data_IF_097049627670
#
_entry.id   IF_097049627670
#
_cell.length_a   1.000
_cell.length_b   1.000
_cell.length_c   1.000
_cell.angle_alpha   90.00
_cell.angle_beta   90.00
_cell.angle_gamma   90.00
#
_symmetry.space_group_name_H-M   'P 1'
#
loop_
_entity.id
_entity.type
_entity.pdbx_description
1 polymer ?
#
# COMPACT_ATOMS: atom_id res chain seq x y z
N UNK A 1 -31.82 15.14 11.20
CA UNK A 1 -30.52 15.43 10.55
C UNK A 1 -30.80 15.05 9.08
N UNK A 2 -30.96 15.32 8.00
CA UNK A 2 -30.01 15.16 6.35
C UNK A 2 -29.19 15.21 6.34
N UNK A 3 -28.56 14.35 5.19
CA UNK A 3 -27.22 14.28 4.85
C UNK A 3 -27.60 15.07 3.28
N UNK A 4 -27.22 16.25 3.15
CA UNK A 4 -27.64 16.73 1.96
C UNK A 4 -26.33 16.81 1.19
N UNK A 5 -26.29 15.97 0.35
CA UNK A 5 -25.49 16.21 -0.73
C UNK A 5 -24.99 14.19 -1.28
N UNK A 6 -25.66 14.28 -1.96
CA UNK A 6 -24.78 13.01 -3.49
C UNK A 6 -25.64 13.40 -5.06
N UNK A 7 -24.99 13.57 -5.77
CA UNK A 7 -25.16 13.86 -7.17
C UNK A 7 -24.96 12.40 -7.13
N UNK A 8 -25.32 11.71 -7.97
CA UNK A 8 -25.97 10.15 -8.85
C UNK A 8 -24.15 9.92 -8.72
N UNK A 9 -24.21 8.65 -8.21
CA UNK A 9 -23.25 7.73 -7.63
C UNK A 9 -22.55 7.44 -8.83
N UNK A 10 -21.77 7.81 -9.83
CA UNK A 10 -20.99 7.30 -10.74
C UNK A 10 -20.02 6.19 -10.49
N UNK A 11 -20.25 4.73 -10.67
CA UNK A 11 -19.22 4.12 -10.41
C UNK A 11 -18.26 4.02 -11.62
N UNK A 12 -16.84 4.13 -10.73
CA UNK A 12 -15.59 4.19 -12.07
C UNK A 12 -14.53 3.16 -11.41
N UNK A 13 -13.85 2.75 -12.73
CA UNK A 13 -13.00 1.75 -12.45
C UNK A 13 -11.93 2.48 -12.04
N UNK A 14 -10.98 2.38 -11.13
CA UNK A 14 -9.87 3.21 -10.52
C UNK A 14 -8.81 2.38 -11.15
N UNK A 15 -8.67 1.00 -11.08
CA UNK A 15 -7.98 -0.15 -11.03
C UNK A 15 -8.23 -1.28 -11.61
N UNK A 16 -7.23 -1.75 -12.44
CA UNK A 16 -7.62 -3.31 -12.71
C UNK A 16 -6.24 -3.76 -12.83
N UNK A 17 -6.61 -5.73 -12.48
CA UNK A 17 -5.19 -6.31 -12.44
C UNK A 17 -5.28 -7.08 -13.81
N UNK A 18 -4.11 -6.90 -14.05
CA UNK A 18 -3.18 -7.36 -15.13
C UNK A 18 -3.84 -8.67 -14.99
N UNK A 19 -4.21 -10.07 -14.80
CA UNK A 19 -4.99 -10.83 -15.34
C UNK A 19 -6.02 -11.38 -14.41
N UNK A 20 -6.90 -12.32 -14.74
CA UNK A 20 -7.93 -13.12 -13.46
C UNK A 20 -7.76 -13.55 -12.44
N UNK A 21 -6.08 -14.19 -12.16
CA UNK A 21 -5.40 -14.79 -11.08
C UNK A 21 -4.81 -13.59 -9.71
N UNK A 22 -5.18 -12.52 -10.59
CA UNK A 22 -4.69 -11.07 -9.02
C UNK A 22 -5.73 -10.67 -8.86
N UNK A 23 -6.05 -10.35 -7.48
CA UNK A 23 -6.57 -9.46 -7.04
C UNK A 23 -6.21 -9.05 -6.06
N UNK A 24 -6.82 -7.69 -5.48
CA UNK A 24 -6.60 -6.38 -4.53
C UNK A 24 -6.95 -7.25 -3.49
N UNK A 25 -6.08 -7.83 -1.99
CA UNK A 25 -6.50 -8.67 -0.82
C UNK A 25 -6.37 -7.67 -0.22
N UNK A 26 -6.81 -8.52 1.29
CA UNK A 26 -6.95 -7.05 2.64
C UNK A 26 -6.75 -7.16 3.11
N UNK A 27 -5.45 -6.36 3.04
CA UNK A 27 -4.66 -5.50 3.79
C UNK A 27 -5.30 -4.15 3.11
N UNK A 28 -5.54 -3.12 3.61
CA UNK A 28 -5.99 -1.95 3.36
C UNK A 28 -5.45 -1.29 4.35
N UNK A 29 -4.83 0.41 3.89
CA UNK A 29 -4.15 1.32 4.80
C UNK A 29 -5.18 2.77 4.57
N UNK A 30 -5.16 3.57 5.39
CA UNK A 30 -5.62 4.51 4.96
C UNK A 30 -4.39 5.46 5.23
N UNK A 31 -4.12 6.35 3.63
CA UNK A 31 -3.23 7.44 3.47
C UNK A 31 -3.48 8.56 3.89
N UNK A 32 -4.39 9.25 5.72
CA UNK A 32 -4.73 10.70 5.67
C UNK A 32 -6.24 10.00 5.17
N UNK A 33 -7.32 10.95 4.71
CA UNK A 33 -8.77 11.38 4.66
C UNK A 33 -8.92 10.93 3.22
N UNK A 34 -8.22 10.56 2.48
CA UNK A 34 -8.14 10.52 0.71
C UNK A 34 -7.61 9.61 0.09
N UNK A 35 -6.54 8.74 0.74
CA UNK A 35 -5.68 7.98 -0.23
C UNK A 35 -6.10 6.68 0.66
N UNK A 36 -6.07 5.39 -0.08
CA UNK A 36 -6.02 3.86 0.35
C UNK A 36 -4.95 3.07 -0.16
N UNK A 37 -4.22 2.00 0.50
CA UNK A 37 -3.10 1.23 0.49
C UNK A 37 -3.57 0.02 0.31
N UNK A 38 -3.13 -0.97 -1.08
CA UNK A 38 -4.12 -1.80 -1.02
C UNK A 38 -2.95 -3.04 -1.93
N UNK A 39 -2.66 -4.31 -1.07
CA UNK A 39 -2.12 -5.37 -1.22
C UNK A 39 -2.56 -5.54 -2.74
N UNK A 40 -1.59 -5.69 -4.19
CA UNK A 40 -1.58 -6.58 -5.07
C UNK A 40 -1.01 -8.26 -4.73
N UNK A 41 -2.31 -8.91 -4.91
CA UNK A 41 -2.32 -10.46 -4.53
C UNK A 41 -2.32 -11.75 -5.40
N UNK A 42 -1.82 -12.89 -5.79
CA UNK A 42 -2.83 -13.78 -6.33
C UNK A 42 -2.58 -14.87 -5.34
N UNK A 43 -3.23 -16.23 -5.68
CA UNK A 43 -2.94 -17.39 -4.99
C UNK A 43 -1.56 -18.00 -4.88
N UNK A 44 -1.08 -18.30 -3.87
CA UNK A 44 0.34 -18.91 -4.14
C UNK A 44 0.36 -20.39 -4.57
N UNK A 45 1.37 -20.51 -5.89
CA UNK A 45 1.37 -21.97 -6.37
C UNK A 45 1.55 -23.21 -5.34
N UNK A 46 0.57 -24.04 -5.41
CA UNK A 46 1.03 -25.52 -4.27
C UNK A 46 0.20 -25.53 -3.40
N UNK A 47 -0.26 -23.54 -2.34
CA UNK A 47 -0.72 -23.79 -1.22
C UNK A 47 -2.10 -23.44 -1.28
N UNK A 48 -3.34 -24.16 -0.99
CA UNK A 48 -4.61 -23.72 -1.58
C UNK A 48 -5.04 -22.20 -0.62
N UNK A 49 -4.47 -22.16 0.66
CA UNK A 49 -4.66 -20.95 1.63
C UNK A 49 -3.79 -20.02 0.70
N UNK A 50 -2.51 -20.12 0.55
CA UNK A 50 -1.49 -19.26 0.56
C UNK A 50 -1.41 -18.17 -0.57
N UNK A 51 -1.23 -16.90 0.10
CA UNK A 51 -1.20 -15.79 -0.60
C UNK A 51 0.09 -15.38 -1.63
N UNK A 52 0.38 -15.16 -2.08
CA UNK A 52 1.77 -14.39 -2.99
C UNK A 52 1.34 -12.69 -2.79
N UNK A 53 1.66 -12.12 -2.09
CA UNK A 53 1.53 -10.39 -2.19
C UNK A 53 2.73 -9.85 -3.16
N UNK A 54 2.32 -9.50 -4.32
CA UNK A 54 3.77 -9.31 -4.97
C UNK A 54 3.91 -8.10 -5.57
N UNK A 55 3.01 -7.20 -5.34
CA UNK A 55 2.76 -5.88 -5.12
C UNK A 55 1.91 -5.13 -4.22
N UNK A 56 1.91 -3.54 -4.50
CA UNK A 56 1.27 -2.21 -3.92
C UNK A 56 0.77 -1.52 -4.63
N UNK A 57 -0.38 -1.26 -3.78
CA UNK A 57 -1.39 -0.26 -5.05
C UNK A 57 -1.58 1.10 -4.04
N UNK A 58 -1.31 2.37 -4.42
CA UNK A 58 -1.96 3.12 -4.05
C UNK A 58 -3.02 3.97 -4.97
N UNK A 59 -4.22 4.15 -3.92
CA UNK A 59 -5.80 4.86 -4.82
C UNK A 59 -5.51 6.26 -3.90
N UNK A 60 -5.66 7.06 -5.11
CA UNK A 60 -6.11 8.67 -4.62
C UNK A 60 -7.67 8.64 -5.06
N UNK A 61 -8.45 9.10 -3.56
CA UNK A 61 -9.98 9.23 -4.21
C UNK A 61 -9.83 10.94 -4.22
N UNK A 62 -10.93 11.68 -5.06
CA UNK A 62 -10.98 13.02 -4.47
C UNK A 62 -11.42 13.52 -3.40
N UNK A 63 -10.98 14.83 -3.06
CA UNK A 63 -11.16 15.44 -2.18
C UNK A 63 -12.72 15.32 -1.62
N UNK A 64 -13.45 15.59 -0.30
CA UNK A 64 -14.87 15.59 0.08
C UNK A 64 -15.31 16.71 -0.63
N UNK A 65 -14.58 17.99 -1.44
CA UNK A 65 -15.37 18.90 -1.57
C UNK A 65 -14.84 19.41 -2.87
N UNK A 66 -14.37 18.29 -3.76
CA UNK A 66 -13.81 17.80 -5.32
C UNK A 66 -15.18 17.99 -5.65
N UNK A 67 -15.40 18.96 -7.25
CA UNK A 67 -15.77 18.62 -8.14
C UNK A 67 -16.40 17.29 -8.31
N UNK A 68 -17.70 16.88 -8.30
CA UNK A 68 -17.68 15.29 -8.96
C UNK A 68 -17.24 14.82 -9.85
N UNK A 69 -16.45 15.58 -11.08
CA UNK A 69 -15.72 15.27 -12.42
C UNK A 69 -14.50 14.66 -12.34
N UNK A 70 -14.07 15.02 -10.86
CA UNK A 70 -12.73 14.67 -10.72
C UNK A 70 -12.32 12.97 -10.46
N UNK A 71 -11.37 12.69 -11.48
CA UNK A 71 -11.54 11.15 -11.44
C UNK A 71 -10.42 10.76 -9.92
N UNK A 72 -10.73 9.64 -9.54
CA UNK A 72 -9.67 9.05 -8.98
C UNK A 72 -8.48 8.59 -9.30
N UNK A 73 -7.32 8.60 -9.37
CA UNK A 73 -5.82 8.21 -9.91
C UNK A 73 -5.47 7.00 -8.86
N UNK A 74 -4.35 5.88 -9.46
CA UNK A 74 -3.94 5.22 -8.97
C UNK A 74 -2.15 4.59 -9.41
N UNK A 75 -1.38 4.57 -8.18
CA UNK A 75 -0.26 3.92 -8.34
C UNK A 75 -0.09 2.81 -7.87
N UNK A 76 0.96 2.05 -8.20
CA UNK A 76 1.64 0.84 -8.04
C UNK A 76 3.05 0.60 -8.40
N UNK A 77 3.51 -0.48 -7.33
CA UNK A 77 4.71 -1.18 -7.41
C UNK A 77 4.87 -2.11 -7.08
N UNK A 78 5.51 -3.12 -8.38
CA UNK A 78 5.46 -4.53 -8.82
C UNK A 78 6.82 -4.88 -7.91
N UNK A 79 6.79 -5.88 -6.76
CA UNK A 79 8.23 -6.55 -6.59
C UNK A 79 8.45 -7.16 -7.41
N UNK A 80 10.27 -7.21 -7.64
CA UNK A 80 10.76 -8.13 -7.86
C UNK A 80 10.70 -9.69 -7.92
N UNK A 81 11.09 -10.40 -9.22
CA UNK A 81 10.81 -12.51 -8.57
C UNK A 81 11.36 -12.45 -7.50
N UNK A 82 10.98 -13.09 -6.56
CA UNK A 82 10.98 -14.37 -5.27
C UNK A 82 11.04 -12.99 -4.44
N UNK A 83 10.25 -11.69 -4.22
CA UNK A 83 10.42 -10.76 -3.56
C UNK A 83 8.62 -10.87 -3.24
N UNK A 84 8.16 -10.71 -2.07
CA UNK A 84 6.71 -10.49 -0.99
C UNK A 84 6.87 -9.60 -0.13
N UNK A 85 5.38 -8.99 -0.32
CA UNK A 85 5.07 -7.50 0.41
C UNK A 85 4.84 -8.58 1.77
N UNK A 86 4.76 -8.60 3.31
CA UNK A 86 4.23 -9.01 3.99
C UNK A 86 3.70 -8.04 5.02
N UNK A 87 3.87 -6.99 4.57
CA UNK A 87 3.07 -5.30 4.72
C UNK A 87 3.30 -4.74 5.06
N UNK A 88 2.72 -3.68 5.02
CA UNK A 88 3.13 -2.08 4.79
C UNK A 88 2.41 -1.16 6.01
N UNK A 89 2.75 0.03 6.40
CA UNK A 89 2.31 0.68 7.40
C UNK A 89 2.53 2.57 6.81
N UNK A 90 1.26 2.97 6.46
CA UNK A 90 1.22 4.86 6.64
C UNK A 90 2.05 5.22 7.72
N UNK A 91 3.22 6.14 7.59
CA UNK A 91 3.71 6.91 8.82
C UNK A 91 4.00 8.70 8.16
N UNK A 92 4.25 9.86 9.19
CA UNK A 92 4.05 10.85 9.06
C UNK A 92 3.11 11.45 8.51
N UNK A 93 1.49 11.04 8.98
CA UNK A 93 0.33 11.58 8.38
C UNK A 93 0.04 11.32 6.62
N UNK A 94 0.60 10.08 6.41
CA UNK A 94 0.48 9.70 5.22
C UNK A 94 1.75 10.01 3.97
N UNK A 95 2.87 10.77 4.25
CA UNK A 95 4.27 11.34 3.26
C UNK A 95 4.73 10.27 3.19
N UNK A 96 4.49 9.03 3.53
CA UNK A 96 5.29 7.65 3.24
C UNK A 96 4.68 6.45 3.87
N UNK A 97 4.64 5.40 2.95
CA UNK A 97 4.55 4.32 3.57
C UNK A 97 5.83 3.59 3.63
N UNK A 98 5.41 2.74 4.89
CA UNK A 98 6.49 1.97 5.32
C UNK A 98 6.25 0.09 4.43
N UNK A 99 7.27 -0.57 3.61
CA UNK A 99 6.91 -1.45 3.58
C UNK A 99 7.77 -2.64 3.99
N UNK A 100 7.23 -3.55 4.68
CA UNK A 100 8.21 -5.16 5.18
C UNK A 100 8.15 -5.90 4.04
N UNK A 101 9.11 -6.21 2.83
CA UNK A 101 9.48 -7.44 1.91
C UNK A 101 10.31 -8.57 2.44
N UNK A 102 10.10 -9.35 1.86
CA UNK A 102 11.20 -10.57 1.24
C UNK A 102 12.09 -9.83 0.80
N UNK A 103 13.64 -10.38 1.45
CA UNK A 103 14.26 -10.20 0.07
C UNK A 103 14.81 -11.32 -1.01
N UNK A 104 16.07 -11.39 -1.82
CA UNK A 104 16.07 -12.51 -2.56
C UNK A 104 16.52 -13.83 -1.42
N UNK A 105 17.34 -13.45 -0.26
CA UNK A 105 17.99 -14.25 0.30
C UNK A 105 17.39 -14.84 1.43
N UNK A 106 15.62 -14.53 1.26
CA UNK A 106 14.57 -14.66 2.66
C UNK A 106 14.78 -14.59 3.68
N UNK A 107 15.32 -13.55 3.46
CA UNK A 107 15.15 -12.29 4.52
C UNK A 107 14.37 -11.13 4.54
N UNK A 108 14.15 -10.30 5.67
CA UNK A 108 12.57 -9.14 5.30
C UNK A 108 13.44 -8.15 5.88
N UNK A 109 13.28 -6.99 4.72
CA UNK A 109 13.71 -5.29 4.60
C UNK A 109 12.29 -4.55 5.04
N UNK A 110 12.75 -3.59 5.44
CA UNK A 110 11.99 -2.38 5.91
C UNK A 110 12.64 -1.90 4.88
N UNK A 111 11.57 -1.57 3.80
CA UNK A 111 11.80 0.00 3.03
C UNK A 111 10.87 0.97 3.07
N UNK A 112 11.01 2.08 2.40
CA UNK A 112 9.95 3.21 2.46
C UNK A 112 9.84 3.30 0.98
N UNK A 113 8.76 3.84 0.87
CA UNK A 113 7.83 4.22 -0.53
C UNK A 113 7.17 5.55 -0.64
N UNK A 114 7.07 6.51 -1.63
CA UNK A 114 6.70 7.33 -1.45
C UNK A 114 5.36 7.69 -2.32
N UNK A 115 4.96 6.29 -2.79
CA UNK A 115 4.11 6.15 -3.73
C UNK A 115 3.51 6.14 -5.04
N UNK A 116 5.13 6.24 -5.61
CA UNK A 116 5.63 5.94 -6.52
C UNK A 116 7.27 5.25 -6.66
N UNK A 117 7.55 5.03 -8.02
CA UNK A 117 9.12 4.46 -8.33
C UNK A 117 9.04 2.97 -7.23
N UNK A 118 10.56 2.68 -7.04
CA UNK A 118 11.14 1.76 -6.43
C UNK A 118 11.10 2.37 -5.01
N UNK A 119 10.91 1.14 -3.97
CA UNK A 119 10.80 1.22 -2.38
C UNK A 119 12.50 1.78 -1.80
N UNK A 120 12.54 2.72 -1.49
CA UNK A 120 13.75 2.79 -0.90
C UNK A 120 14.27 1.88 0.58
N UNK A 121 15.26 1.31 0.57
CA UNK A 121 15.60 0.22 1.39
C UNK A 121 16.36 0.66 2.82
N UNK A 122 15.67 0.65 3.85
CA UNK A 122 15.84 1.44 5.08
C UNK A 122 17.07 0.65 5.30
N UNK A 123 16.07 -0.50 6.22
CA UNK A 123 17.33 -1.73 6.61
C UNK A 123 16.70 -3.08 6.81
N UNK A 124 17.91 -4.12 7.17
CA UNK A 124 17.46 -5.21 7.35
C UNK A 124 16.30 -5.74 8.71
N UNK A 125 15.83 -6.44 8.26
CA UNK A 125 14.98 -6.86 9.02
C UNK A 125 15.21 -8.25 9.57
N UNK A 126 15.59 -8.76 11.10
CA UNK A 126 15.56 -10.07 11.96
C UNK A 126 14.29 -10.94 11.37
N UNK A 127 14.46 -12.14 11.15
CA UNK A 127 13.46 -12.82 10.80
C UNK A 127 12.13 -13.08 11.50
N UNK A 128 12.41 -12.48 12.60
CA UNK A 128 11.35 -12.68 13.82
C UNK A 128 10.45 -11.81 14.10
N UNK A 129 10.28 -10.54 13.81
CA UNK A 129 9.65 -9.31 13.90
C UNK A 129 7.85 -8.93 13.27
N UNK A 130 7.35 -8.51 14.09
CA UNK A 130 6.33 -8.27 13.73
C UNK A 130 6.02 -7.02 13.79
N UNK A 131 4.85 -6.59 12.76
CA UNK A 131 4.29 -5.53 12.14
C UNK A 131 4.30 -4.15 13.04
N UNK A 132 3.93 -4.34 14.29
CA UNK A 132 3.70 -3.52 15.23
C UNK A 132 4.77 -2.48 15.75
N UNK A 133 6.02 -3.06 15.54
CA UNK A 133 7.52 -2.12 16.17
C UNK A 133 7.81 -1.37 15.30
N UNK A 134 7.21 -1.34 14.23
CA UNK A 134 7.96 -0.79 12.96
C UNK A 134 7.77 0.44 12.74
N UNK A 135 6.54 0.89 12.95
CA UNK A 135 6.42 2.81 13.12
C UNK A 135 6.54 3.32 14.44
N UNK A 136 6.24 2.41 15.39
CA UNK A 136 7.06 3.20 16.66
C UNK A 136 8.51 3.37 16.41
N UNK A 137 9.24 2.96 15.94
CA UNK A 137 10.77 3.44 16.07
C UNK A 137 10.93 4.39 14.42
N UNK A 138 9.97 4.57 14.12
CA UNK A 138 10.40 5.69 12.89
C UNK A 138 10.42 7.02 13.41
N UNK A 139 12.17 7.33 13.63
CA UNK A 139 12.14 8.77 14.61
C UNK A 139 11.27 9.91 13.51
N UNK A 140 10.27 10.63 14.89
CA UNK A 140 10.21 11.97 13.79
C UNK A 140 11.21 13.11 12.87
N UNK A 141 10.74 13.32 11.70
CA UNK A 141 11.80 13.88 10.92
C UNK A 141 12.37 14.95 11.99
N UNK A 142 13.98 14.98 12.44
CA UNK A 142 14.16 16.45 13.60
C UNK A 142 14.02 17.05 12.20
N UNK A 143 13.26 18.56 12.57
CA UNK A 143 13.31 19.45 11.46
C UNK A 143 14.35 19.82 11.60
N UNK A 144 15.68 20.17 10.96
CA UNK A 144 16.13 20.68 10.55
C UNK A 144 16.69 22.20 10.62
N UNK A 145 17.50 22.64 11.45
CA UNK A 145 16.95 23.88 11.74
C UNK A 145 17.35 25.12 10.69
#
# INVERSE_FOLDING_TARGET
MTLTGRGASTIRTVYESENRFEFLAPNLGWLGEDRLLLARSRFAAGDVFGLDRFGVVQVQLPAADAPGSEPPTSTSYLFPTQQELKDFATCADGDYTLLVSTRNDGGLELSRWAGSGEPEPLFVLPANLSRTFVCWQAPDPVAAP
#
